data_IF_663536153125
#
_entry.id   IF_663536153125
#
_cell.length_a   1.000
_cell.length_b   1.000
_cell.length_c   1.000
_cell.angle_alpha   90.00
_cell.angle_beta   90.00
_cell.angle_gamma   90.00
#
_symmetry.space_group_name_H-M   'P 1'
#
loop_
_entity.id
_entity.type
_entity.pdbx_description
1 polymer ?
#
# COMPACT_ATOMS: atom_id res chain seq x y z
N UNK A 1 26.97 1.07 -7.78
CA UNK A 1 25.52 1.92 -8.18
C UNK A 1 25.88 1.67 -9.28
N UNK A 2 25.30 1.04 -10.94
CA UNK A 2 25.57 0.68 -11.73
C UNK A 2 25.39 2.13 -12.77
N UNK A 3 24.42 2.49 -12.70
CA UNK A 3 23.63 3.55 -12.67
C UNK A 3 22.97 4.55 -11.96
N UNK A 4 22.17 5.86 -12.27
CA UNK A 4 21.50 6.46 -11.69
C UNK A 4 19.62 6.83 -11.81
N UNK A 5 19.48 5.83 -12.61
CA UNK A 5 18.04 5.67 -12.93
C UNK A 5 17.44 4.25 -12.92
N UNK A 6 16.12 4.24 -12.91
CA UNK A 6 15.78 2.77 -12.95
C UNK A 6 15.80 2.21 -14.20
N UNK A 7 16.45 0.84 -14.53
CA UNK A 7 16.72 -0.27 -15.68
C UNK A 7 15.60 -1.72 -15.62
N UNK A 8 14.55 -1.29 -16.71
CA UNK A 8 13.71 -2.40 -16.76
C UNK A 8 15.20 -3.66 -17.21
N UNK A 9 15.69 -3.52 -18.56
CA UNK A 9 16.75 -4.23 -19.34
C UNK A 9 17.13 -5.18 -18.09
N UNK A 10 18.20 -4.57 -17.30
CA UNK A 10 19.06 -4.99 -16.48
C UNK A 10 18.01 -5.60 -15.23
N UNK A 11 16.34 -5.53 -15.04
CA UNK A 11 15.75 -5.87 -14.11
C UNK A 11 15.67 -7.45 -14.85
N UNK A 12 15.26 -7.56 -16.01
CA UNK A 12 15.09 -9.12 -17.07
C UNK A 12 16.31 -9.41 -16.94
N UNK A 13 17.05 -9.07 -17.07
CA UNK A 13 18.53 -9.84 -16.87
C UNK A 13 18.81 -10.58 -15.25
N UNK A 14 18.95 -9.71 -14.63
CA UNK A 14 18.58 -10.01 -13.31
C UNK A 14 18.09 -11.88 -13.29
N UNK A 15 17.09 -11.38 -13.44
CA UNK A 15 15.70 -12.68 -13.30
C UNK A 15 16.21 -13.66 -14.12
N UNK A 16 16.65 -13.87 -15.53
CA UNK A 16 17.31 -14.41 -16.26
C UNK A 16 18.86 -15.05 -15.73
N UNK A 17 19.19 -14.33 -14.52
CA UNK A 17 20.25 -15.03 -14.21
C UNK A 17 20.08 -15.70 -13.15
N UNK A 18 19.01 -15.41 -12.26
CA UNK A 18 18.52 -16.22 -11.13
C UNK A 18 18.17 -17.49 -11.89
N UNK A 19 17.24 -17.28 -12.68
CA UNK A 19 16.49 -18.18 -13.08
C UNK A 19 17.80 -19.47 -14.04
N UNK A 20 18.87 -19.07 -14.02
CA UNK A 20 19.75 -19.98 -14.66
C UNK A 20 20.53 -20.57 -13.60
N UNK A 21 20.73 -19.78 -12.59
CA UNK A 21 21.46 -20.16 -11.25
C UNK A 21 20.83 -20.92 -10.55
N UNK A 22 19.75 -21.36 -10.62
CA UNK A 22 18.98 -21.87 -9.67
C UNK A 22 18.49 -23.03 -10.55
N UNK A 23 18.10 -22.84 -11.92
CA UNK A 23 17.49 -23.96 -12.27
C UNK A 23 16.18 -24.08 -12.42
N UNK A 24 15.63 -23.52 -11.55
CA UNK A 24 13.77 -23.16 -10.95
C UNK A 24 13.17 -22.44 -11.92
N UNK A 25 12.10 -22.45 -12.21
CA UNK A 25 10.85 -21.69 -12.86
C UNK A 25 10.33 -20.54 -11.94
N UNK A 26 9.84 -19.39 -12.45
CA UNK A 26 9.93 -18.03 -11.55
C UNK A 26 8.71 -18.56 -10.48
N UNK A 27 7.52 -19.64 -10.65
CA UNK A 27 7.12 -19.71 -9.75
C UNK A 27 7.15 -20.19 -8.76
N UNK A 28 8.18 -21.39 -8.76
CA UNK A 28 9.75 -22.01 -7.33
C UNK A 28 9.73 -21.09 -6.74
N UNK A 29 10.81 -20.24 -7.38
CA UNK A 29 11.18 -18.86 -6.71
C UNK A 29 10.50 -18.00 -5.76
N UNK A 30 9.59 -17.29 -6.35
CA UNK A 30 8.94 -16.70 -5.60
C UNK A 30 8.03 -17.47 -4.84
N UNK A 31 7.29 -19.07 -5.03
CA UNK A 31 6.94 -19.72 -3.44
C UNK A 31 7.91 -19.83 -2.23
N UNK A 32 9.42 -20.40 -2.78
CA UNK A 32 10.11 -20.85 -2.40
C UNK A 32 10.22 -19.32 -1.05
N UNK A 33 10.96 -18.43 -1.73
CA UNK A 33 10.93 -16.73 -1.22
C UNK A 33 9.84 -16.22 -0.23
N UNK A 34 8.54 -16.78 -0.57
CA UNK A 34 7.19 -16.67 0.27
C UNK A 34 7.36 -17.76 1.32
N UNK A 35 7.71 -19.13 1.30
CA UNK A 35 7.64 -19.56 1.96
C UNK A 35 8.48 -19.83 3.69
N UNK A 36 10.00 -18.96 2.93
CA UNK A 36 10.94 -18.62 3.62
C UNK A 36 10.67 -17.28 4.74
N UNK A 37 10.23 -16.05 3.81
CA UNK A 37 10.35 -15.18 4.57
C UNK A 37 8.40 -14.51 4.51
N UNK A 38 7.56 -15.02 4.19
CA UNK A 38 6.25 -14.56 4.06
C UNK A 38 6.32 -14.31 3.20
N UNK A 39 4.69 -14.07 2.85
CA UNK A 39 4.17 -13.61 1.48
C UNK A 39 3.27 -12.18 1.95
N UNK A 40 3.99 -10.56 1.47
CA UNK A 40 3.01 -9.59 0.85
C UNK A 40 2.26 -9.47 0.00
N UNK A 41 0.69 -9.79 0.34
CA UNK A 41 -0.12 -9.66 -0.46
C UNK A 41 -0.07 -8.05 -0.41
N UNK A 42 -0.56 -7.83 -1.76
CA UNK A 42 -0.36 -6.19 -2.09
C UNK A 42 -1.33 -6.14 -3.26
N UNK A 43 -2.14 -4.69 -3.09
CA UNK A 43 -2.92 -3.74 -4.26
C UNK A 43 -2.78 -3.07 -4.27
N UNK A 44 -3.15 -1.96 -5.22
CA UNK A 44 -3.14 -0.43 -5.41
C UNK A 44 -4.74 -0.26 -5.83
N UNK A 45 -5.38 0.51 -5.45
CA UNK A 45 -6.61 1.10 -5.70
C UNK A 45 -6.31 2.43 -5.70
N UNK A 46 -6.97 2.71 -7.04
CA UNK A 46 -6.60 4.05 -7.62
C UNK A 46 -7.98 4.35 -7.76
N UNK A 47 -8.34 5.58 -7.01
CA UNK A 47 -10.14 6.27 -7.04
C UNK A 47 -10.20 7.69 -8.00
N UNK A 48 -9.93 7.37 -9.42
CA UNK A 48 -9.57 8.58 -9.93
C UNK A 48 -10.74 9.27 -10.55
N UNK A 49 -10.53 10.82 -11.03
CA UNK A 49 -10.74 11.98 -10.77
C UNK A 49 -12.52 11.89 -9.74
N UNK A 50 -12.13 12.00 -9.02
CA UNK A 50 -12.77 12.03 -7.35
C UNK A 50 -12.86 13.81 -7.26
N UNK A 51 -13.99 14.44 -6.78
CA UNK A 51 -13.95 15.50 -5.94
C UNK A 51 -12.77 16.38 -5.59
N UNK A 52 -12.25 16.96 -5.95
CA UNK A 52 -10.69 17.65 -4.92
C UNK A 52 -11.21 17.74 -3.42
N UNK A 53 -12.06 18.97 -3.50
CA UNK A 53 -12.43 18.89 -1.91
C UNK A 53 -12.98 18.53 -1.02
N UNK A 54 -13.66 17.31 -1.11
CA UNK A 54 -14.23 15.89 -0.70
C UNK A 54 -12.88 15.33 -0.68
N UNK A 55 -12.17 14.94 -1.48
CA UNK A 55 -10.93 14.20 -1.03
C UNK A 55 -10.20 14.56 -0.31
N UNK A 56 -9.99 16.21 -0.11
CA UNK A 56 -9.03 16.49 0.68
C UNK A 56 -9.71 16.53 1.90
N UNK A 57 -11.08 16.96 2.39
CA UNK A 57 -11.79 16.77 3.24
C UNK A 57 -12.06 15.55 4.21
N UNK A 58 -11.71 14.25 3.01
CA UNK A 58 -11.23 12.84 3.69
C UNK A 58 -10.22 12.73 3.86
N UNK A 59 -9.08 13.13 3.29
CA UNK A 59 -7.50 12.72 4.00
C UNK A 59 -7.57 13.99 5.45
N UNK A 60 -8.03 15.00 5.52
CA UNK A 60 -8.03 15.76 6.67
C UNK A 60 -8.99 15.08 7.77
N UNK A 61 -10.02 14.33 8.08
CA UNK A 61 -10.53 13.61 8.28
C UNK A 61 -10.00 12.69 8.92
N UNK A 62 -8.95 12.19 8.09
CA UNK A 62 -8.56 11.43 8.15
C UNK A 62 -6.97 11.57 9.20
N UNK A 63 -6.72 12.34 8.68
CA UNK A 63 -5.45 12.92 9.64
C UNK A 63 -5.92 13.31 11.04
N UNK A 64 -6.76 13.74 11.20
CA UNK A 64 -7.30 14.35 12.84
C UNK A 64 -7.67 13.28 13.71
N UNK A 65 -7.95 12.29 13.00
CA UNK A 65 -8.45 10.65 13.92
C UNK A 65 -6.66 10.01 14.12
N UNK A 66 -5.61 10.12 13.56
CA UNK A 66 -4.56 9.18 13.42
C UNK A 66 -3.80 9.18 14.77
N UNK A 67 -4.30 10.00 15.62
CA UNK A 67 -3.63 9.58 17.49
C UNK A 67 -4.46 9.22 17.96
N UNK A 68 -5.58 8.88 17.70
CA UNK A 68 -6.54 7.94 18.30
C UNK A 68 -6.26 6.59 17.72
N UNK A 69 -5.77 6.55 16.75
CA UNK A 69 -5.56 5.26 15.65
C UNK A 69 -4.99 4.09 16.83
N UNK A 70 -3.38 4.77 16.75
CA UNK A 70 -2.20 4.27 17.45
C UNK A 70 -2.66 3.10 18.63
N UNK A 71 -2.63 1.77 18.74
CA UNK A 71 -3.12 1.09 19.94
C UNK A 71 -4.32 0.28 19.96
N UNK A 72 -5.39 0.73 18.65
CA UNK A 72 -6.71 0.41 18.69
C UNK A 72 -6.54 -1.14 17.45
N UNK A 73 -7.94 -1.92 18.04
CA UNK A 73 -7.75 -3.11 17.39
C UNK A 73 -8.72 -2.65 16.25
N UNK A 74 -8.63 -3.18 15.08
CA UNK A 74 -9.28 -3.05 13.54
C UNK A 74 -10.06 -4.48 13.10
N UNK A 75 -11.35 -4.73 13.26
CA UNK A 75 -11.44 -6.06 13.03
C UNK A 75 -10.47 -7.11 13.60
N UNK A 76 -9.80 -7.73 13.16
CA UNK A 76 -8.44 -8.78 13.71
C UNK A 76 -7.03 -8.04 13.33
N UNK A 77 -6.50 -7.04 13.16
CA UNK A 77 -5.65 -6.68 13.17
C UNK A 77 -5.47 -5.09 14.56
N UNK A 78 -4.40 -5.36 14.69
CA UNK A 78 -3.97 -3.89 16.23
C UNK A 78 -3.21 -3.20 15.26
N UNK A 79 -3.15 -2.01 15.63
CA UNK A 79 -2.62 -0.75 15.08
C UNK A 79 -1.51 -0.41 15.99
N UNK A 80 -0.29 -0.57 15.13
CA UNK A 80 1.14 -0.13 15.94
C UNK A 80 1.16 1.31 15.19
N UNK A 81 1.34 1.67 14.47
CA UNK A 81 1.10 3.15 14.41
C UNK A 81 0.46 3.78 13.11
N UNK A 82 -0.10 4.85 13.58
CA UNK A 82 -0.83 5.64 12.11
C UNK A 82 -0.31 7.24 12.34
N UNK A 83 0.49 7.73 11.35
CA UNK A 83 0.90 8.64 11.00
C UNK A 83 0.21 9.36 9.78
N UNK A 84 0.63 10.74 9.46
CA UNK A 84 1.32 11.03 8.43
C UNK A 84 2.63 11.44 7.84
N UNK A 85 2.82 10.37 6.56
CA UNK A 85 4.56 10.09 5.90
C UNK A 85 5.43 11.58 6.20
N UNK A 86 6.23 11.75 7.07
CA UNK A 86 7.41 13.00 6.55
C UNK A 86 8.72 11.59 6.24
N UNK A 87 9.52 12.81 5.45
CA UNK A 87 11.09 11.58 5.08
C UNK A 87 12.26 13.04 4.83
N UNK A 88 13.06 13.14 5.57
CA UNK A 88 14.05 13.93 6.12
C UNK A 88 15.41 13.26 4.98
N UNK A 89 15.86 13.56 4.06
CA UNK A 89 16.74 13.30 3.44
C UNK A 89 18.25 13.56 4.05
N UNK A 90 18.93 11.78 4.40
CA UNK A 90 20.17 12.78 4.90
C UNK A 90 21.22 13.12 4.31
N UNK A 91 20.54 13.32 2.95
CA UNK A 91 22.33 14.22 2.00
C UNK A 91 22.00 15.58 2.13
N UNK A 92 21.09 15.86 1.45
CA UNK A 92 20.58 17.48 1.56
C UNK A 92 20.06 17.66 2.75
N UNK A 93 19.53 17.12 3.60
CA UNK A 93 18.12 17.47 4.87
C UNK A 93 17.14 18.18 4.60
N UNK A 94 16.43 18.00 3.20
CA UNK A 94 15.23 18.50 2.80
C UNK A 94 14.02 17.56 3.28
N UNK A 95 13.38 18.15 3.77
CA UNK A 95 11.95 17.71 4.64
C UNK A 95 10.93 17.67 3.61
N UNK A 96 10.19 16.23 2.99
CA UNK A 96 8.80 16.21 2.41
C UNK A 96 7.82 15.70 3.29
N UNK A 97 7.04 16.56 3.54
CA UNK A 97 5.93 16.11 4.65
C UNK A 97 4.59 15.58 3.64
N UNK A 98 3.87 15.15 4.29
CA UNK A 98 2.29 14.68 4.08
C UNK A 98 2.34 14.02 2.91
N UNK A 99 3.30 12.90 2.96
CA UNK A 99 3.63 12.23 1.53
C UNK A 99 2.43 11.21 1.76
N UNK A 100 2.16 11.16 2.47
CA UNK A 100 0.80 9.48 2.83
C UNK A 100 0.56 9.15 3.84
N UNK A 101 -0.30 9.12 3.91
CA UNK A 101 -1.08 8.80 5.61
C UNK A 101 -0.83 6.99 5.70
N UNK A 102 -0.44 6.63 6.56
CA UNK A 102 -0.19 5.62 7.23
C UNK A 102 -0.53 4.82 8.35
N UNK A 103 -1.29 3.78 8.26
CA UNK A 103 -1.76 2.83 9.01
C UNK A 103 -1.01 1.22 9.09
N UNK A 104 -0.27 1.17 10.14
CA UNK A 104 0.80 -0.09 10.22
C UNK A 104 0.19 -0.49 11.56
N UNK A 105 0.30 -1.88 10.72
CA UNK A 105 -0.49 -3.07 11.89
C UNK A 105 0.47 -3.88 12.94
N UNK A 106 0.78 -4.25 14.40
CA UNK A 106 2.15 -5.40 14.48
C UNK A 106 1.74 -6.51 14.26
N UNK A 107 1.41 -6.71 13.16
CA UNK A 107 2.12 -8.70 12.38
C UNK A 107 2.68 -7.55 11.05
N UNK A 108 2.71 -6.04 10.48
CA UNK A 108 3.71 -6.25 9.25
C UNK A 108 2.54 -5.62 8.41
N UNK A 109 1.42 -5.71 8.22
CA UNK A 109 -0.02 -5.30 7.49
C UNK A 109 0.23 -4.26 7.57
N UNK A 110 0.03 -3.15 6.44
CA UNK A 110 0.01 -1.80 6.40
C UNK A 110 -0.94 -1.71 5.16
N UNK A 111 -1.92 -0.28 5.46
CA UNK A 111 -2.62 0.45 4.80
C UNK A 111 -2.22 2.15 4.45
N UNK A 112 -1.56 2.09 3.21
CA UNK A 112 -1.61 3.78 3.07
C UNK A 112 -2.41 4.32 2.37
N UNK A 113 -2.61 5.69 2.33
CA UNK A 113 -3.76 6.61 1.77
C UNK A 113 -2.51 7.79 0.88
N UNK A 114 -2.70 8.29 -0.37
CA UNK A 114 -2.15 8.95 -0.99
C UNK A 114 -3.15 10.46 -1.41
N UNK A 115 -3.10 11.21 -1.42
CA UNK A 115 -3.91 12.00 -2.17
C UNK A 115 -2.97 12.53 -3.67
N UNK A 116 -3.07 12.52 -4.47
CA UNK A 116 -2.67 13.29 -5.48
C UNK A 116 -3.20 13.45 -7.07
N UNK A 117 -2.80 14.75 -8.04
CA UNK A 117 -3.04 15.53 -8.80
C UNK A 117 -4.38 16.69 -8.68
N UNK A 118 -4.33 17.12 -7.90
CA UNK A 118 -5.72 17.94 -7.51
C UNK A 118 -5.49 19.05 -8.50
N UNK A 119 -5.79 18.42 -9.80
CA UNK A 119 -5.53 20.04 -11.04
C UNK A 119 -7.09 20.03 -11.43
N UNK A 120 -7.25 20.76 -12.87
CA UNK A 120 -8.67 20.68 -13.29
C UNK A 120 -9.20 19.30 -13.37
N UNK A 121 -8.57 18.11 -13.87
CA UNK A 121 -9.26 17.05 -14.24
C UNK A 121 -9.62 16.32 -12.94
N UNK A 122 -9.93 16.93 -11.78
CA UNK A 122 -10.21 16.35 -9.60
C UNK A 122 -9.06 16.12 -9.60
N UNK A 123 -9.41 15.10 -8.41
CA UNK A 123 -8.28 14.44 -7.96
C UNK A 123 -8.34 12.47 -7.65
N UNK A 124 -6.65 12.42 -7.69
CA UNK A 124 -6.83 10.93 -7.62
C UNK A 124 -6.44 10.40 -5.99
N UNK A 125 -7.71 9.94 -5.34
CA UNK A 125 -7.09 9.04 -4.43
C UNK A 125 -6.52 7.59 -4.40
N UNK A 126 -5.02 7.25 -3.97
CA UNK A 126 -4.52 6.36 -4.08
C UNK A 126 -4.42 5.41 -2.48
N UNK A 127 -5.22 3.60 -2.63
CA UNK A 127 -5.23 3.28 -1.70
C UNK A 127 -3.87 2.08 -1.68
N UNK A 128 -3.35 2.13 -1.12
CA UNK A 128 -2.59 0.96 -1.09
C UNK A 128 -2.51 -0.19 0.47
N UNK A 129 -3.01 -1.32 0.22
CA UNK A 129 -3.35 -2.34 0.84
C UNK A 129 -2.11 -3.62 1.13
N UNK A 130 -1.49 -3.51 1.95
CA UNK A 130 -0.48 -4.91 1.54
C UNK A 130 -0.71 -5.55 3.10
N UNK A 131 -0.71 -6.60 2.77
CA UNK A 131 -1.34 -7.68 4.17
C UNK A 131 0.15 -8.98 4.17
N UNK A 132 0.33 -8.85 5.21
CA UNK A 132 1.38 -9.92 6.05
C UNK A 132 0.83 -11.17 5.90
N UNK A 133 1.50 -12.42 5.40
CA UNK A 133 0.95 -13.55 5.75
C UNK A 133 2.16 -14.52 6.17
N UNK A 134 2.33 -14.82 7.06
CA UNK A 134 3.13 -15.77 7.62
C UNK A 134 3.67 -17.11 6.94
N UNK A 135 1.75 -17.81 7.37
CA UNK A 135 1.83 -18.91 6.79
C UNK A 135 1.39 -19.49 5.45
N UNK A 136 2.57 -20.66 5.02
CA UNK A 136 2.57 -20.79 3.44
C UNK A 136 1.05 -21.88 2.91
N UNK A 137 0.37 -22.65 4.02
CA UNK A 137 -0.75 -23.03 3.35
C UNK A 137 -2.04 -22.07 3.22
N UNK A 138 -1.61 -20.60 3.61
CA UNK A 138 -2.28 -19.28 2.86
C UNK A 138 -1.99 -18.40 1.99
N UNK A 139 -0.37 -18.62 1.18
CA UNK A 139 -0.05 -18.05 0.20
C UNK A 139 -0.51 -18.63 -0.71
N UNK A 140 -1.60 -19.22 -1.17
CA UNK A 140 -2.06 -19.26 -2.37
C UNK A 140 -3.89 -18.63 -2.83
N UNK A 141 -4.05 -17.80 -1.50
CA UNK A 141 -5.24 -17.24 -1.56
C UNK A 141 -5.40 -15.86 -2.63
N UNK A 142 -6.62 -15.72 -3.33
CA UNK A 142 -6.74 -14.95 -3.98
C UNK A 142 -6.38 -13.53 -3.42
N UNK A 143 -5.92 -12.73 -4.04
CA UNK A 143 -4.88 -11.50 -3.64
C UNK A 143 -6.16 -10.35 -3.16
N UNK A 144 -7.49 -10.12 -3.91
CA UNK A 144 -8.73 -9.17 -3.06
C UNK A 144 -8.58 -10.11 -2.33
N UNK A 145 -9.08 -11.25 -2.11
CA UNK A 145 -10.14 -12.14 -0.75
C UNK A 145 -8.91 -11.64 0.09
N UNK A 146 -7.41 -11.98 0.26
CA UNK A 146 -6.75 -11.91 0.93
C UNK A 146 -6.69 -10.50 1.76
N UNK A 147 -6.99 -9.52 1.09
CA UNK A 147 -7.28 -8.46 1.19
C UNK A 147 -8.35 -7.69 1.74
N UNK A 148 -9.55 -8.12 1.42
CA UNK A 148 -10.67 -7.75 1.77
C UNK A 148 -10.92 -7.00 3.25
N UNK A 149 -10.51 -7.68 4.56
CA UNK A 149 -10.52 -7.17 5.49
C UNK A 149 -9.61 -5.71 5.48
N UNK A 150 -8.54 -5.47 5.25
CA UNK A 150 -7.77 -4.37 5.06
C UNK A 150 -8.63 -3.34 4.37
N UNK A 151 -9.25 -3.68 2.97
CA UNK A 151 -10.07 -2.96 2.48
C UNK A 151 -11.09 -1.95 3.04
N UNK A 152 -11.91 -3.37 3.80
CA UNK A 152 -12.95 -2.82 4.73
C UNK A 152 -12.52 -1.61 5.75
N UNK A 153 -11.19 -1.99 6.52
CA UNK A 153 -11.00 -0.77 7.58
C UNK A 153 -10.56 0.34 6.76
N UNK A 154 -10.22 0.26 5.80
CA UNK A 154 -9.41 1.69 5.13
C UNK A 154 -10.97 2.22 4.56
N UNK A 155 -11.94 1.62 4.46
CA UNK A 155 -13.04 2.06 4.38
C UNK A 155 -13.68 2.72 4.77
N UNK A 156 -13.77 2.07 6.47
CA UNK A 156 -14.48 2.46 7.95
C UNK A 156 -13.48 3.78 8.66
N UNK A 157 -11.93 4.10 8.69
CA UNK A 157 -11.49 4.70 8.96
C UNK A 157 -11.65 5.79 7.90
N UNK A 158 -11.82 5.97 6.99
CA UNK A 158 -11.64 7.58 6.14
C UNK A 158 -13.02 7.56 5.31
N UNK A 159 -13.96 7.19 5.30
CA UNK A 159 -15.21 7.17 5.21
C UNK A 159 -15.09 7.04 3.39
N UNK A 160 -14.00 6.87 2.66
CA UNK A 160 -14.26 6.57 1.11
C UNK A 160 -15.29 7.35 0.69
N UNK A 161 -15.88 6.08 0.52
CA UNK A 161 -17.10 5.78 -0.68
C UNK A 161 -17.80 6.67 -0.22
N UNK A 162 -18.42 6.93 1.28
CA UNK A 162 -19.42 8.54 1.58
C UNK A 162 -19.07 9.76 1.10
N UNK A 163 -17.67 10.02 1.18
CA UNK A 163 -17.04 11.20 0.94
C UNK A 163 -16.82 11.50 -0.91
N UNK A 164 -16.59 10.18 -1.22
CA UNK A 164 -16.41 10.59 -2.56
C UNK A 164 -16.88 10.00 -3.74
N UNK A 165 -18.43 9.36 -3.34
CA UNK A 165 -19.40 8.93 -3.70
C UNK A 165 -18.34 8.03 -5.14
N UNK A 166 -17.70 6.74 -4.50
CA UNK A 166 -16.97 6.10 -5.40
C UNK A 166 -17.12 4.92 -4.82
N UNK A 167 -17.64 3.88 -5.20
CA UNK A 167 -18.11 2.29 -4.44
C UNK A 167 -17.52 1.78 -5.10
N UNK A 168 -16.25 1.76 -5.92
CA UNK A 168 -15.18 0.98 -6.15
C UNK A 168 -13.95 1.97 -6.91
N UNK A 169 -12.77 1.08 -6.81
CA UNK A 169 -11.53 1.75 -7.39
C UNK A 169 -11.68 1.64 -9.15
N UNK A 170 -11.33 3.13 -9.62
CA UNK A 170 -11.03 3.12 -10.88
C UNK A 170 -10.31 1.68 -11.23
N UNK A 171 -8.96 1.67 -10.96
CA UNK A 171 -8.08 0.89 -11.35
C UNK A 171 -7.40 0.21 -9.54
N UNK A 172 -7.57 -1.24 -10.33
CA UNK A 172 -6.84 -2.41 -9.37
C UNK A 172 -5.51 -2.64 -9.75
N UNK A 173 -4.03 -2.81 -9.41
CA UNK A 173 -3.07 -3.20 -9.61
C UNK A 173 -2.95 -4.24 -8.17
#
# INVERSE_FOLDING_TARGET
MHIREKDGVWAVLFWLNLIAATGKSVNEIVQEHWARFGRNYYSRHDYEAVDAGAANAMMDALRGKLASLAGQTLGDFRVQLADDFTYTDPVDNSVSSRQGVRIVMTDGSRIVMRLSGTGTEGATVRLYLERYEADPARHDLDTQQALAPLIAIAEQVSGLKARTGREQPSVIT
#
